data_IF_239312756106
#
_entry.id   IF_239312756106
#
_cell.length_a   1.000
_cell.length_b   1.000
_cell.length_c   1.000
_cell.angle_alpha   90.00
_cell.angle_beta   90.00
_cell.angle_gamma   90.00
#
_symmetry.space_group_name_H-M   'P 1'
#
loop_
_entity.id
_entity.type
_entity.pdbx_description
1 polymer ?
#
# COMPACT_ATOMS: atom_id res chain seq x y z
N UNK A 1 16.19 19.73 7.65
CA UNK A 1 15.21 19.51 6.37
C UNK A 1 14.83 17.95 6.07
N UNK A 2 15.29 16.99 7.36
CA UNK A 2 15.54 15.77 6.98
C UNK A 2 15.12 14.88 5.85
N UNK A 3 14.26 15.04 5.91
CA UNK A 3 13.48 14.03 4.24
C UNK A 3 14.13 14.56 3.10
N UNK A 4 14.82 15.78 3.23
CA UNK A 4 15.36 16.11 1.95
C UNK A 4 16.64 15.76 1.71
N UNK A 5 17.30 16.27 3.42
CA UNK A 5 18.37 15.62 3.48
C UNK A 5 18.95 13.77 3.43
N UNK A 6 18.40 13.10 3.10
CA UNK A 6 17.87 11.89 2.92
C UNK A 6 17.48 11.35 1.46
N UNK A 7 16.95 12.17 1.43
CA UNK A 7 16.09 11.98 -0.37
C UNK A 7 15.31 10.74 -0.16
N UNK A 8 14.51 10.55 1.31
CA UNK A 8 13.84 9.14 1.42
C UNK A 8 12.76 9.49 2.20
N UNK A 9 11.58 8.80 1.77
CA UNK A 9 10.76 8.47 2.82
C UNK A 9 9.67 7.44 3.11
N UNK A 10 9.61 6.93 3.90
CA UNK A 10 8.05 5.77 4.21
C UNK A 10 6.58 6.30 5.14
N UNK A 11 6.14 6.08 4.72
CA UNK A 11 4.50 6.20 5.02
C UNK A 11 3.82 5.05 5.79
N UNK A 12 3.03 5.37 7.22
CA UNK A 12 2.27 3.92 7.50
C UNK A 12 0.69 3.91 6.75
N UNK A 13 0.19 5.36 6.38
CA UNK A 13 -0.62 5.60 5.67
C UNK A 13 -0.81 6.56 4.58
N UNK A 14 -1.71 6.12 3.50
CA UNK A 14 -2.39 7.03 2.44
C UNK A 14 -2.38 7.98 2.58
N UNK A 15 -3.51 8.45 3.38
CA UNK A 15 -3.79 10.20 3.85
C UNK A 15 -2.74 11.17 4.40
N UNK A 16 -1.79 10.65 4.60
CA UNK A 16 -0.55 11.63 4.95
C UNK A 16 0.10 12.19 3.34
N UNK A 17 0.22 11.26 2.28
CA UNK A 17 0.33 11.66 1.21
C UNK A 17 0.21 13.13 0.32
N UNK A 18 -1.00 13.22 0.32
CA UNK A 18 -1.69 14.27 -0.38
C UNK A 18 -0.95 15.42 0.16
N UNK A 19 -0.70 15.53 1.62
CA UNK A 19 -0.42 15.92 2.78
C UNK A 19 1.09 16.94 2.17
N UNK A 20 1.80 15.65 2.15
CA UNK A 20 3.03 15.42 1.94
C UNK A 20 3.60 16.16 0.39
N UNK A 21 3.02 15.42 -0.27
CA UNK A 21 4.04 16.00 -2.04
C UNK A 21 2.72 17.49 -2.42
N UNK A 22 1.83 18.13 -1.77
CA UNK A 22 1.69 19.76 -1.32
C UNK A 22 2.79 20.27 -1.13
N UNK A 23 3.20 19.74 -0.16
CA UNK A 23 4.59 20.34 1.03
C UNK A 23 5.91 20.15 -0.08
N UNK A 24 5.74 19.03 -0.43
CA UNK A 24 7.09 19.15 -2.00
C UNK A 24 6.82 20.11 -2.81
N UNK A 25 5.72 20.05 -3.65
CA UNK A 25 5.51 20.96 -4.63
C UNK A 25 5.68 22.47 -4.47
N UNK A 26 4.94 23.05 -2.86
CA UNK A 26 5.36 24.19 -2.58
C UNK A 26 6.65 24.64 -2.39
N UNK A 27 7.65 23.63 -2.51
CA UNK A 27 9.47 23.62 -2.23
C UNK A 27 9.36 23.59 -3.45
N UNK A 28 8.99 23.21 -4.76
CA UNK A 28 9.33 23.01 -6.15
C UNK A 28 9.91 21.55 -6.55
N UNK A 29 9.66 21.09 -5.35
CA UNK A 29 10.03 19.34 -5.45
C UNK A 29 9.48 18.44 -5.83
N UNK A 30 9.45 17.04 -5.77
CA UNK A 30 8.99 15.79 -6.65
C UNK A 30 8.74 14.55 -6.09
N UNK A 31 8.18 14.12 -5.68
CA UNK A 31 8.21 12.42 -5.31
C UNK A 31 8.98 11.48 -6.42
N UNK A 32 9.93 10.87 -6.32
CA UNK A 32 10.40 10.02 -7.59
C UNK A 32 11.87 10.90 -8.03
N UNK A 33 11.64 12.10 -8.18
CA UNK A 33 12.91 12.52 -8.53
C UNK A 33 13.71 13.35 -7.71
N UNK A 34 13.10 14.17 -6.78
CA UNK A 34 13.86 14.32 -5.05
C UNK A 34 13.95 13.67 -4.63
N UNK A 35 12.75 13.11 -4.25
CA UNK A 35 12.27 12.24 -2.64
C UNK A 35 11.97 11.21 -3.22
N UNK A 36 12.33 10.08 -2.66
CA UNK A 36 12.03 8.12 -3.04
C UNK A 36 10.92 8.39 -1.47
N UNK A 37 10.03 7.51 -2.54
CA UNK A 37 8.64 7.42 -1.20
C UNK A 37 8.48 5.71 -1.37
N UNK A 38 7.76 5.50 -0.15
CA UNK A 38 6.75 4.22 -0.25
C UNK A 38 5.97 4.10 1.30
N UNK A 39 4.60 3.52 0.94
CA UNK A 39 3.79 3.23 1.85
C UNK A 39 3.54 2.64 2.62
N UNK A 40 3.35 1.92 3.67
CA UNK A 40 2.69 0.94 4.14
C UNK A 40 1.07 0.54 3.87
N UNK A 41 0.87 0.74 2.93
CA UNK A 41 -0.98 0.65 2.93
C UNK A 41 -1.24 0.23 1.44
N UNK A 42 -2.03 -0.30 1.25
CA UNK A 42 -2.63 -1.02 -0.38
C UNK A 42 -3.28 0.46 -0.83
N UNK A 43 -3.53 0.68 -1.97
CA UNK A 43 -4.20 1.78 -2.88
C UNK A 43 -5.50 0.67 -3.24
N UNK A 44 -6.78 -0.06 -2.65
CA UNK A 44 -7.88 -0.81 -2.92
C UNK A 44 -8.50 0.36 -3.53
N UNK A 45 -8.42 2.28 -3.40
CA UNK A 45 -9.80 2.78 -3.85
C UNK A 45 -8.90 3.17 -4.84
N UNK A 46 -7.71 3.44 -5.65
CA UNK A 46 -6.65 3.89 -6.59
C UNK A 46 -6.77 5.47 -5.93
N UNK A 47 -5.71 6.18 -6.80
CA UNK A 47 -5.69 7.40 -6.73
C UNK A 47 -3.87 7.31 -6.12
N UNK A 48 -3.10 6.51 -5.86
CA UNK A 48 -1.79 6.72 -4.98
C UNK A 48 -0.84 5.49 -6.03
N UNK A 49 -1.64 5.39 -7.58
CA UNK A 49 -0.60 4.79 -8.04
C UNK A 49 0.74 4.42 -8.31
N UNK A 50 1.01 6.06 -8.41
CA UNK A 50 2.44 6.63 -8.47
C UNK A 50 2.91 6.10 -7.33
N UNK A 51 2.57 5.48 -5.86
CA UNK A 51 3.17 5.55 -5.20
C UNK A 51 3.80 3.73 -4.78
N UNK A 52 4.90 3.75 -4.63
CA UNK A 52 5.54 2.09 -4.06
C UNK A 52 4.81 1.91 -3.21
N UNK A 53 4.63 0.80 -2.59
CA UNK A 53 3.20 0.13 -1.92
C UNK A 53 3.07 -1.19 -1.50
N UNK A 54 2.85 -1.48 -0.78
CA UNK A 54 2.70 -2.52 -0.22
C UNK A 54 1.04 -3.11 -0.24
N UNK A 55 0.62 -3.90 -1.22
CA UNK A 55 -0.31 -4.37 -1.29
C UNK A 55 -0.78 -6.30 -1.08
N UNK A 56 -1.89 -6.35 -0.53
CA UNK A 56 -2.51 -7.54 0.09
C UNK A 56 -3.60 -8.23 -1.04
N UNK A 57 -3.42 -7.99 -2.52
CA UNK A 57 -4.07 -8.30 -3.48
C UNK A 57 -5.34 -8.91 -3.03
N UNK A 58 -6.55 -7.42 -2.89
CA UNK A 58 -7.26 -7.28 -3.14
C UNK A 58 -8.78 -8.30 -2.88
N UNK A 59 -8.34 -8.83 -4.28
CA UNK A 59 -9.37 -10.26 -5.09
C UNK A 59 -9.03 -11.41 -4.35
N UNK A 60 -7.68 -11.94 -3.87
CA UNK A 60 -7.48 -12.76 -3.08
C UNK A 60 -8.48 -12.99 -1.70
N UNK A 61 -8.23 -11.90 -0.85
CA UNK A 61 -8.54 -11.54 0.27
C UNK A 61 -9.90 -11.75 0.40
N UNK A 62 -10.94 -11.27 -0.28
CA UNK A 62 -12.29 -11.22 -0.63
C UNK A 62 -12.93 -12.53 -0.58
N UNK A 63 -11.72 -13.38 -1.76
CA UNK A 63 -12.22 -14.81 -2.33
C UNK A 63 -11.81 -15.34 -1.01
N UNK A 64 -11.39 -15.18 -0.36
CA UNK A 64 -11.19 -16.20 1.06
C UNK A 64 -12.38 -16.07 2.61
N UNK A 65 -12.07 -14.45 1.91
CA UNK A 65 -13.42 -14.11 2.88
C UNK A 65 -14.43 -14.75 2.81
N UNK A 66 -15.13 -14.98 1.37
CA UNK A 66 -16.32 -15.53 0.42
C UNK A 66 -16.37 -17.27 0.99
N UNK A 67 -15.04 -17.36 0.72
CA UNK A 67 -14.76 -19.30 1.19
C UNK A 67 -15.20 -19.30 2.58
N UNK A 68 -14.67 -18.61 3.56
CA UNK A 68 -14.76 -18.63 5.06
C UNK A 68 -16.23 -18.54 5.29
N UNK A 69 -16.92 -17.67 5.22
CA UNK A 69 -18.32 -17.42 5.28
C UNK A 69 -19.58 -18.99 4.52
N UNK A 70 -18.95 -19.32 3.52
CA UNK A 70 -19.69 -20.40 2.76
C UNK A 70 -19.13 -21.65 3.46
N UNK A 71 -18.23 -21.85 4.03
CA UNK A 71 -17.97 -22.53 5.25
C UNK A 71 -18.71 -22.82 6.84
N UNK A 72 -18.92 -21.81 7.12
CA UNK A 72 -19.46 -21.21 8.26
C UNK A 72 -20.82 -21.73 7.81
N UNK A 73 -21.56 -21.17 6.92
CA UNK A 73 -23.12 -21.35 6.76
C UNK A 73 -23.01 -22.94 6.49
N UNK A 74 -22.80 -23.67 6.00
CA UNK A 74 -22.37 -25.11 5.74
C UNK A 74 -22.06 -25.60 7.17
N UNK A 75 -21.88 -25.16 8.15
CA UNK A 75 -21.63 -25.34 9.85
C UNK A 75 -20.19 -26.76 9.16
N UNK A 76 -19.33 -26.28 8.34
CA UNK A 76 -17.85 -26.72 9.03
C UNK A 76 -17.09 -26.07 9.64
N UNK A 77 -16.10 -27.09 10.06
CA UNK A 77 -15.11 -26.51 10.85
C UNK A 77 -14.20 -25.63 10.20
N UNK A 78 -13.70 -24.33 10.34
CA UNK A 78 -12.56 -23.75 9.61
C UNK A 78 -11.12 -24.70 10.59
N UNK A 79 -10.66 -25.75 10.89
CA UNK A 79 -9.68 -25.90 11.30
C UNK A 79 -8.91 -26.27 10.18
N UNK A 80 -7.42 -25.68 9.96
CA UNK A 80 -6.61 -26.41 9.00
C UNK A 80 -6.99 -25.38 7.49
N UNK A 81 -8.03 -24.41 7.30
CA UNK A 81 -8.30 -23.28 6.43
C UNK A 81 -7.83 -22.09 6.26
N UNK A 82 -7.15 -21.73 7.55
CA UNK A 82 -6.09 -20.46 7.76
C UNK A 82 -4.98 -20.33 6.73
N UNK A 83 -5.45 -19.48 5.97
CA UNK A 83 -4.55 -19.30 4.45
C UNK A 83 -3.70 -17.25 4.88
N UNK A 84 -2.74 -17.10 4.73
CA UNK A 84 -2.05 -16.52 4.86
C UNK A 84 -2.41 -15.96 3.55
N UNK A 85 -2.73 -14.43 3.33
CA UNK A 85 -1.96 -13.64 1.89
C UNK A 85 -0.68 -13.43 2.02
N UNK A 86 -0.28 -13.29 1.04
CA UNK A 86 1.02 -12.59 0.70
C UNK A 86 1.21 -11.58 0.41
N UNK A 87 1.89 -10.66 1.37
CA UNK A 87 2.13 -9.10 1.09
C UNK A 87 2.96 -9.04 0.18
N UNK A 88 3.02 -8.14 -1.36
CA UNK A 88 3.50 -7.92 -2.15
C UNK A 88 3.80 -6.36 -2.53
N UNK A 89 5.22 -6.29 -2.58
CA UNK A 89 5.92 -4.69 -3.00
C UNK A 89 5.48 -4.68 -4.80
N UNK A 90 4.48 -3.30 -4.73
CA UNK A 90 3.90 -2.79 -5.68
C UNK A 90 4.95 -1.75 -6.43
N UNK A 91 6.09 -1.69 -6.90
CA UNK A 91 7.08 -0.69 -6.98
C UNK A 91 6.44 0.18 -8.21
N UNK A 92 6.66 1.36 -8.25
CA UNK A 92 5.89 2.84 -8.39
C UNK A 92 6.84 3.86 -8.86
N UNK A 93 6.42 4.80 -9.54
CA UNK A 93 7.30 6.02 -9.80
C UNK A 93 8.15 6.64 -8.71
N UNK A 94 7.23 6.55 -7.67
CA UNK A 94 8.07 7.23 -6.04
C UNK A 94 8.72 6.90 -5.91
N UNK A 95 9.74 5.34 -6.28
CA UNK A 95 10.65 4.85 -5.90
C UNK A 95 11.57 4.61 -7.20
N UNK A 96 11.29 5.48 -8.32
CA UNK A 96 11.88 4.34 -9.38
C UNK A 96 13.43 6.01 -9.68
N UNK A 97 14.62 4.94 -10.13
CA UNK A 97 15.70 5.55 -10.43
C UNK A 97 15.64 6.24 -11.82
#
# INVERSE_FOLDING_TARGET
NLVLEQGMVVFDRLYSLDSFERSLERLGKRVGQDVRGAVLEDDWMGGHEHWTRWSNQRLELGSLAVEYLSLLLQKKSLDGVSKFTPLHLVISESSAF
#
